data_IF_892887167046
#
_entry.id   IF_892887167046
#
_cell.length_a   1.000
_cell.length_b   1.000
_cell.length_c   1.000
_cell.angle_alpha   90.00
_cell.angle_beta   90.00
_cell.angle_gamma   90.00
#
_symmetry.space_group_name_H-M   'P 1'
#
loop_
_entity.id
_entity.type
_entity.pdbx_description
1 polymer ?
#
# COMPACT_ATOMS: atom_id res chain seq x y z
N UNK A 1 29.53 -48.04 13.39
CA UNK A 1 29.85 -46.60 13.44
C UNK A 1 29.15 -45.88 13.13
N UNK A 2 27.86 -45.02 13.78
CA UNK A 2 26.85 -44.78 13.33
C UNK A 2 26.96 -43.14 12.58
N UNK A 3 27.07 -43.20 11.36
CA UNK A 3 26.77 -41.76 10.43
C UNK A 3 26.12 -40.58 11.52
N UNK A 4 26.42 -39.71 12.29
CA UNK A 4 25.05 -38.76 12.64
C UNK A 4 24.75 -37.98 11.88
N UNK A 5 23.65 -37.92 11.52
CA UNK A 5 22.86 -36.89 10.52
C UNK A 5 22.80 -35.45 11.02
N UNK A 6 24.19 -34.90 10.35
CA UNK A 6 24.09 -33.75 10.91
C UNK A 6 23.00 -33.20 9.40
N UNK A 7 22.11 -32.65 9.89
CA UNK A 7 21.68 -31.93 8.80
C UNK A 7 21.81 -30.66 8.59
N UNK A 8 23.20 -30.30 7.76
CA UNK A 8 24.22 -28.96 7.61
C UNK A 8 22.47 -27.95 7.08
N UNK A 9 22.96 -27.03 7.86
CA UNK A 9 21.69 -25.57 7.57
C UNK A 9 22.28 -24.88 6.50
N UNK A 10 21.93 -25.58 4.96
CA UNK A 10 21.73 -25.59 3.96
C UNK A 10 20.60 -25.74 3.19
N UNK A 11 20.56 -24.72 2.21
CA UNK A 11 19.01 -23.97 1.44
C UNK A 11 18.67 -22.71 2.23
N UNK A 12 17.87 -21.99 1.44
CA UNK A 12 17.46 -20.28 1.52
C UNK A 12 16.82 -20.28 2.18
N UNK A 13 16.02 -20.82 3.09
CA UNK A 13 15.14 -21.25 4.45
C UNK A 13 16.17 -20.70 5.27
N UNK A 14 17.64 -21.69 5.19
CA UNK A 14 18.22 -22.04 6.84
C UNK A 14 19.14 -20.60 6.75
N UNK A 15 18.86 -19.53 5.62
CA UNK A 15 20.01 -18.45 5.92
C UNK A 15 19.69 -17.41 6.56
N UNK A 16 19.99 -16.28 6.85
CA UNK A 16 20.18 -15.03 7.64
C UNK A 16 19.35 -14.49 6.44
N UNK A 17 18.11 -13.68 7.54
CA UNK A 17 16.66 -13.01 6.68
C UNK A 17 17.45 -12.08 6.14
N UNK A 18 18.28 -10.95 6.53
CA UNK A 18 18.91 -10.38 5.34
C UNK A 18 19.43 -11.25 4.17
N UNK A 19 20.08 -11.81 4.19
CA UNK A 19 20.62 -12.67 2.95
C UNK A 19 19.60 -13.10 2.39
N UNK A 20 18.97 -13.82 2.98
CA UNK A 20 17.74 -14.76 2.25
C UNK A 20 16.60 -13.43 1.82
N UNK A 21 16.44 -12.13 2.10
CA UNK A 21 16.09 -10.90 1.34
C UNK A 21 16.55 -10.35 0.34
N UNK A 22 17.83 -10.07 0.33
CA UNK A 22 18.78 -9.45 -1.10
C UNK A 22 19.05 -10.81 -2.29
N UNK A 23 18.46 -11.51 -1.91
CA UNK A 23 18.84 -12.45 -2.99
C UNK A 23 17.64 -12.95 -3.32
N UNK A 24 16.21 -12.58 -2.61
CA UNK A 24 14.61 -12.48 -3.44
C UNK A 24 14.97 -11.30 -3.91
N UNK A 25 15.27 -10.56 -3.43
CA UNK A 25 15.68 -8.67 -4.48
C UNK A 25 16.35 -9.18 -5.70
N UNK A 26 17.23 -9.51 -5.56
CA UNK A 26 18.41 -9.89 -6.48
C UNK A 26 17.36 -10.33 -7.82
N UNK A 27 17.13 -11.83 -7.53
CA UNK A 27 16.31 -12.78 -8.31
C UNK A 27 14.93 -12.23 -9.00
N UNK A 28 13.84 -11.19 -8.22
CA UNK A 28 12.89 -10.54 -8.70
C UNK A 28 13.59 -9.23 -9.45
N UNK A 29 14.44 -9.02 -9.56
CA UNK A 29 15.06 -7.59 -10.65
C UNK A 29 15.71 -8.68 -11.42
N UNK A 30 16.34 -9.66 -11.41
CA UNK A 30 17.06 -10.19 -12.93
C UNK A 30 15.93 -11.11 -13.28
N UNK A 31 14.39 -11.43 -13.21
CA UNK A 31 13.16 -11.75 -13.76
C UNK A 31 12.95 -10.80 -14.38
N UNK A 32 12.67 -9.76 -14.25
CA UNK A 32 12.29 -8.19 -14.51
C UNK A 32 13.53 -8.10 -15.65
N UNK A 33 13.93 -8.06 -15.47
CA UNK A 33 15.72 -7.60 -16.53
C UNK A 33 15.67 -8.86 -17.83
N UNK A 34 14.93 -9.98 -17.42
CA UNK A 34 15.20 -11.06 -18.22
C UNK A 34 13.98 -11.37 -19.18
N UNK A 35 13.09 -10.19 -18.93
CA UNK A 35 12.11 -10.86 -19.49
C UNK A 35 10.85 -11.87 -19.22
N UNK A 36 11.22 -12.56 -18.27
CA UNK A 36 10.70 -13.26 -17.51
C UNK A 36 9.48 -13.39 -16.78
N UNK A 37 9.88 -12.11 -16.23
CA UNK A 37 8.17 -11.89 -15.22
C UNK A 37 7.13 -10.49 -15.83
N UNK A 38 6.17 -10.70 -15.39
CA UNK A 38 5.27 -10.10 -16.14
C UNK A 38 5.15 -8.58 -15.89
N UNK A 39 5.38 -8.02 -16.90
CA UNK A 39 5.35 -6.36 -16.76
C UNK A 39 4.02 -5.45 -16.65
N UNK A 40 3.44 -4.97 -15.51
CA UNK A 40 2.18 -4.59 -15.80
C UNK A 40 2.35 -2.80 -16.45
N UNK A 41 1.62 -3.34 -17.38
CA UNK A 41 1.21 -2.06 -18.35
C UNK A 41 0.08 -1.14 -17.89
N UNK A 42 0.77 0.45 -18.51
CA UNK A 42 -0.94 1.17 -17.67
C UNK A 42 -2.07 0.64 -18.39
N UNK A 43 -1.92 0.51 -19.77
CA UNK A 43 -3.13 -0.52 -20.43
C UNK A 43 -4.05 -1.89 -19.83
N UNK A 44 -2.99 -2.77 -19.21
CA UNK A 44 -3.74 -3.46 -18.33
C UNK A 44 -4.41 -2.89 -16.92
N UNK A 45 -3.51 -2.45 -16.41
CA UNK A 45 -4.32 -1.77 -15.21
C UNK A 45 -5.36 -0.95 -15.10
N UNK A 46 -5.64 -0.13 -16.49
CA UNK A 46 -6.54 0.70 -17.07
C UNK A 46 -7.99 -0.88 -16.92
N UNK A 47 -7.44 -1.99 -17.70
CA UNK A 47 -8.48 -3.11 -18.08
C UNK A 47 -8.65 -3.43 -16.92
N UNK A 48 -7.79 -3.76 -16.02
CA UNK A 48 -7.99 -4.51 -14.78
C UNK A 48 -8.87 -3.76 -13.48
N UNK A 49 -8.79 -2.47 -13.47
CA UNK A 49 -8.96 -1.04 -12.64
C UNK A 49 -10.98 -1.48 -13.36
N UNK A 50 -11.02 -1.12 -14.61
CA UNK A 50 -12.50 -1.37 -15.29
C UNK A 50 -13.06 -2.84 -15.09
N UNK A 51 -12.72 -3.97 -14.91
CA UNK A 51 -13.39 -4.83 -14.66
C UNK A 51 -13.19 -4.99 -13.00
N UNK A 52 -12.80 -4.53 -12.22
CA UNK A 52 -12.79 -4.44 -10.83
C UNK A 52 -14.10 -3.58 -10.69
N UNK A 53 -14.16 -2.48 -11.10
CA UNK A 53 -15.35 -1.27 -10.74
C UNK A 53 -16.78 -2.23 -11.36
N UNK A 54 -16.69 -2.59 -12.73
CA UNK A 54 -17.95 -3.49 -13.82
C UNK A 54 -18.71 -4.42 -12.49
N UNK A 55 -17.31 -4.75 -11.74
CA UNK A 55 -18.09 -5.97 -10.48
C UNK A 55 -18.54 -5.72 -9.52
N UNK A 56 -18.20 -4.38 -9.08
CA UNK A 56 -18.67 -3.68 -8.02
C UNK A 56 -19.93 -2.97 -8.55
N UNK A 57 -19.98 -2.29 -9.49
CA UNK A 57 -20.80 -1.25 -9.64
C UNK A 57 -22.41 -1.91 -10.14
N UNK A 58 -22.31 -3.22 -9.97
CA UNK A 58 -23.81 -3.76 -10.45
C UNK A 58 -24.52 -3.31 -8.69
N UNK A 59 -24.06 -3.67 -7.78
CA UNK A 59 -24.92 -3.40 -6.59
C UNK A 59 -24.89 -1.67 -6.61
N UNK A 60 -25.86 -1.23 -7.27
CA UNK A 60 -26.36 0.19 -6.58
C UNK A 60 -26.37 1.04 -5.39
N UNK A 61 -27.11 -0.23 -4.93
CA UNK A 61 -26.71 0.56 -3.05
C UNK A 61 -25.99 0.38 -2.59
N UNK A 62 -25.15 -0.63 -2.54
CA UNK A 62 -23.63 -0.89 -1.91
C UNK A 62 -23.25 1.08 -2.54
N UNK A 63 -23.28 0.96 -3.50
CA UNK A 63 -22.40 1.68 -4.22
C UNK A 63 -22.55 3.55 -3.54
N UNK A 64 -24.51 3.61 -3.41
CA UNK A 64 -25.03 4.44 -3.00
C UNK A 64 -24.43 4.73 -1.04
N UNK A 65 -23.89 3.59 -0.65
CA UNK A 65 -23.85 3.77 0.94
C UNK A 65 -22.45 4.20 1.13
N UNK A 66 -21.23 3.87 0.09
CA UNK A 66 -19.97 3.76 -0.47
C UNK A 66 -19.81 5.73 -0.68
N UNK A 67 -20.50 6.00 -1.48
CA UNK A 67 -20.52 7.34 -1.94
C UNK A 67 -21.10 8.24 -0.78
N UNK A 68 -22.13 8.13 -0.06
CA UNK A 68 -22.64 9.02 1.08
C UNK A 68 -21.67 8.52 2.06
N UNK A 69 -21.01 7.96 2.59
CA UNK A 69 -20.00 7.89 3.89
C UNK A 69 -18.61 8.90 2.90
N UNK A 70 -18.07 8.94 2.05
CA UNK A 70 -17.20 9.34 1.81
C UNK A 70 -17.77 10.90 1.44
N UNK A 71 -19.16 11.25 1.33
CA UNK A 71 -19.47 12.24 1.22
C UNK A 71 -19.31 13.10 2.83
N UNK A 72 -19.48 12.30 3.50
CA UNK A 72 -19.60 12.55 5.37
C UNK A 72 -18.55 12.93 5.77
N UNK A 73 -17.31 12.01 5.14
CA UNK A 73 -15.27 11.82 5.59
C UNK A 73 -15.21 13.39 5.00
N UNK A 74 -15.54 13.67 3.61
CA UNK A 74 -15.08 14.88 3.48
C UNK A 74 -15.29 16.15 3.72
N UNK A 75 -16.68 16.38 4.37
CA UNK A 75 -17.47 17.40 5.14
C UNK A 75 -16.81 17.56 6.37
N UNK A 76 -17.03 16.15 7.11
CA UNK A 76 -16.21 16.56 8.45
C UNK A 76 -14.42 17.22 8.15
N UNK A 77 -13.82 16.49 7.49
CA UNK A 77 -12.64 17.10 7.44
C UNK A 77 -12.33 18.39 7.01
N UNK A 78 -13.53 19.02 5.85
CA UNK A 78 -13.31 20.77 5.58
C UNK A 78 -14.05 21.18 7.26
N UNK A 79 -14.99 21.03 7.78
CA UNK A 79 -15.07 21.51 9.16
C UNK A 79 -14.16 21.76 9.93
N UNK A 80 -13.45 20.39 10.04
CA UNK A 80 -12.00 20.44 10.85
C UNK A 80 -10.87 21.22 10.40
N UNK A 81 -11.17 21.49 9.73
CA UNK A 81 -9.94 22.32 8.23
C UNK A 81 -10.27 24.21 9.07
N UNK A 82 -11.78 23.82 8.80
CA UNK A 82 -12.23 25.66 8.82
C UNK A 82 -11.94 25.73 10.35
N UNK A 83 -12.26 24.97 11.18
CA UNK A 83 -11.83 25.44 13.08
C UNK A 83 -10.64 25.09 13.14
N UNK A 84 -9.41 24.35 12.88
CA UNK A 84 -7.95 24.59 12.51
C UNK A 84 -8.18 26.08 12.10
N UNK A 85 -8.42 26.51 11.05
CA UNK A 85 -7.66 28.20 10.70
C UNK A 85 -8.46 29.05 11.40
N UNK A 86 -9.88 28.77 11.96
CA UNK A 86 -10.35 29.81 12.75
C UNK A 86 -10.11 29.83 14.43
N UNK A 87 -9.53 28.69 14.62
CA UNK A 87 -8.81 28.49 16.19
C UNK A 87 -7.02 28.79 16.09
N UNK A 88 -6.37 29.01 15.11
CA UNK A 88 -4.94 29.32 14.66
C UNK A 88 -4.75 31.16 14.01
N UNK A 89 -6.05 32.10 14.20
CA UNK A 89 -6.11 33.02 14.37
C UNK A 89 -6.19 34.18 15.24
N UNK A 90 -6.15 33.22 16.57
CA UNK A 90 -6.31 33.92 17.79
C UNK A 90 -4.69 33.51 18.53
N UNK A 91 -3.92 34.55 18.23
CA UNK A 91 -2.66 34.34 18.56
C UNK A 91 -2.19 36.41 18.87
N UNK A 92 -2.95 36.87 20.04
CA UNK A 92 -2.25 37.99 20.39
C UNK A 92 -0.89 38.22 21.16
N UNK A 93 -0.04 38.74 20.25
CA UNK A 93 1.47 38.83 21.03
C UNK A 93 1.05 39.55 22.19
N UNK A 94 2.15 39.25 23.38
CA UNK A 94 2.46 39.88 24.44
C UNK A 94 3.60 40.24 24.34
N UNK A 95 3.42 41.65 23.90
CA UNK A 95 4.42 42.76 24.00
C UNK A 95 5.27 42.63 25.34
N UNK A 96 6.90 42.53 24.62
CA UNK A 96 8.01 42.58 25.83
C UNK A 96 8.04 44.01 25.76
N UNK A 97 8.11 43.72 27.39
CA UNK A 97 8.54 44.99 28.23
C UNK A 97 9.68 45.12 29.02
#
# INVERSE_FOLDING_TARGET
MTDQNHRSNRGFASMDQDKQRAIAAKGGRAAHASGNAHEFSPDEARAAGRKGGEAISRDRQHMAAIGREGGHARHANARQQQQQIEHGAEDPHPQQR
#
